data_IF_224676481204
#
_entry.id   IF_224676481204
#
_cell.length_a   1.000
_cell.length_b   1.000
_cell.length_c   1.000
_cell.angle_alpha   90.00
_cell.angle_beta   90.00
_cell.angle_gamma   90.00
#
_symmetry.space_group_name_H-M   'P 1'
#
loop_
_entity.id
_entity.type
_entity.pdbx_description
1 polymer ?
#
# COMPACT_ATOMS: atom_id res chain seq x y z
N UNK A 1 -71.20 -37.37 -33.20
CA UNK A 1 -71.83 -36.49 -32.20
C UNK A 1 -70.41 -36.02 -32.21
N UNK A 2 -70.03 -35.14 -32.61
CA UNK A 2 -70.08 -33.60 -32.37
C UNK A 2 -69.72 -33.37 -31.15
N UNK A 3 -68.48 -32.72 -30.30
CA UNK A 3 -67.61 -31.65 -31.15
C UNK A 3 -66.08 -31.85 -29.98
N UNK A 4 -65.04 -31.20 -30.33
CA UNK A 4 -64.29 -30.24 -29.73
C UNK A 4 -63.60 -30.48 -28.21
N UNK A 5 -61.80 -30.56 -28.66
CA UNK A 5 -60.88 -29.17 -28.51
C UNK A 5 -60.60 -29.54 -26.91
N UNK A 6 -59.48 -29.40 -26.79
CA UNK A 6 -58.01 -28.82 -27.04
C UNK A 6 -56.93 -28.79 -26.03
N UNK A 7 -55.80 -28.38 -26.32
CA UNK A 7 -54.84 -27.68 -25.10
C UNK A 7 -53.78 -28.66 -24.85
N UNK A 8 -52.53 -28.02 -25.26
CA UNK A 8 -51.68 -28.01 -24.71
C UNK A 8 -50.23 -29.73 -24.63
N UNK A 9 -49.84 -30.03 -25.84
CA UNK A 9 -48.21 -30.27 -26.59
C UNK A 9 -47.55 -28.97 -24.86
N UNK A 10 -46.19 -29.12 -24.40
CA UNK A 10 -44.89 -28.37 -23.73
C UNK A 10 -45.30 -28.28 -22.68
N UNK A 11 -44.85 -29.15 -21.42
CA UNK A 11 -44.36 -29.03 -20.24
C UNK A 11 -43.04 -30.33 -20.16
N UNK A 12 -42.23 -30.70 -20.77
CA UNK A 12 -40.75 -31.37 -20.61
C UNK A 12 -39.76 -30.54 -20.57
N UNK A 13 -39.91 -29.11 -20.22
CA UNK A 13 -38.67 -28.09 -20.74
C UNK A 13 -38.87 -26.80 -19.53
N UNK A 14 -38.69 -27.40 -18.56
CA UNK A 14 -39.14 -26.44 -17.21
C UNK A 14 -37.75 -26.77 -16.22
N UNK A 15 -36.67 -27.87 -16.60
CA UNK A 15 -35.80 -28.28 -15.71
C UNK A 15 -34.18 -27.89 -15.73
N UNK A 16 -34.19 -27.77 -17.68
CA UNK A 16 -33.35 -27.32 -18.32
C UNK A 16 -32.39 -25.93 -18.17
N UNK A 17 -33.57 -25.17 -17.39
CA UNK A 17 -33.33 -23.49 -17.99
C UNK A 17 -32.95 -22.85 -16.39
N UNK A 18 -32.49 -23.47 -15.92
CA UNK A 18 -31.79 -23.09 -14.60
C UNK A 18 -30.00 -22.70 -14.45
N UNK A 19 -29.79 -22.78 -15.20
CA UNK A 19 -27.94 -22.73 -15.50
C UNK A 19 -27.36 -22.23 -16.37
N UNK A 20 -27.95 -21.40 -16.95
CA UNK A 20 -27.24 -20.84 -17.75
C UNK A 20 -27.90 -19.23 -17.74
N UNK A 21 -27.53 -18.53 -16.85
CA UNK A 21 -27.33 -16.86 -16.71
C UNK A 21 -26.96 -16.20 -15.63
N UNK A 22 -26.43 -16.93 -14.42
CA UNK A 22 -26.02 -16.25 -13.59
C UNK A 22 -24.42 -15.85 -13.60
N UNK A 23 -24.08 -15.71 -14.79
CA UNK A 23 -22.56 -14.17 -14.92
C UNK A 23 -22.81 -13.46 -13.67
N UNK A 24 -22.69 -13.77 -12.48
CA UNK A 24 -22.58 -12.66 -11.21
C UNK A 24 -21.52 -11.94 -12.24
N UNK A 25 -21.52 -10.98 -12.59
CA UNK A 25 -20.21 -9.43 -13.22
C UNK A 25 -20.01 -9.53 -11.59
N UNK A 26 -18.76 -9.89 -11.67
CA UNK A 26 -18.08 -9.33 -10.18
C UNK A 26 -18.36 -7.89 -10.13
N UNK A 27 -18.89 -7.27 -9.63
CA UNK A 27 -18.74 -6.00 -8.76
C UNK A 27 -17.57 -5.68 -8.42
N UNK A 28 -16.09 -5.45 -9.37
CA UNK A 28 -15.04 -5.21 -9.04
C UNK A 28 -15.73 -3.76 -8.13
N UNK A 29 -15.14 -3.96 -6.51
CA UNK A 29 -15.62 -2.92 -5.42
C UNK A 29 -14.37 -2.00 -5.86
N UNK A 30 -13.55 -2.20 -6.75
CA UNK A 30 -12.49 -1.18 -7.01
C UNK A 30 -12.37 -0.36 -8.13
N UNK A 31 -13.39 -0.74 -9.28
CA UNK A 31 -14.12 0.04 -10.17
C UNK A 31 -14.52 1.40 -10.04
N UNK A 32 -14.48 2.25 -10.92
CA UNK A 32 -14.82 3.72 -10.47
C UNK A 32 -16.70 3.56 -10.58
N UNK A 33 -16.86 4.27 -9.46
CA UNK A 33 -18.29 4.04 -9.45
C UNK A 33 -19.52 4.71 -10.46
N UNK A 34 -20.28 3.28 -10.78
CA UNK A 34 -20.58 3.70 -12.54
C UNK A 34 -22.73 3.82 -12.01
N UNK A 35 -23.32 4.51 -12.88
CA UNK A 35 -24.58 4.17 -12.69
C UNK A 35 -25.18 2.51 -12.38
N UNK A 36 -23.99 2.20 -13.84
CA UNK A 36 -24.43 0.32 -13.59
C UNK A 36 -24.08 -0.22 -12.03
N UNK A 37 -22.91 -0.04 -12.02
CA UNK A 37 -21.84 -0.55 -10.49
C UNK A 37 -22.97 -0.62 -9.27
N UNK A 38 -23.62 0.67 -9.09
CA UNK A 38 -24.52 1.26 -8.02
C UNK A 38 -25.70 0.72 -8.09
N UNK A 39 -26.26 0.49 -9.43
CA UNK A 39 -27.82 -0.35 -9.15
C UNK A 39 -27.52 -1.72 -9.29
N UNK A 40 -26.69 -2.34 -9.71
CA UNK A 40 -26.28 -3.91 -9.59
C UNK A 40 -26.25 -4.37 -7.47
N UNK A 41 -25.62 -3.04 -7.37
CA UNK A 41 -24.68 -3.23 -6.08
C UNK A 41 -25.94 -3.16 -4.98
N UNK A 42 -27.09 -2.19 -5.70
CA UNK A 42 -28.89 -2.10 -4.74
C UNK A 42 -29.17 -3.44 -5.20
N UNK A 43 -29.33 -3.96 -6.54
CA UNK A 43 -30.25 -5.06 -5.89
C UNK A 43 -29.63 -6.29 -5.79
N UNK A 44 -28.41 -6.70 -5.61
CA UNK A 44 -27.95 -7.86 -5.39
C UNK A 44 -27.88 -7.00 -3.70
N UNK A 45 -27.32 -6.40 -3.33
CA UNK A 45 -27.01 -6.16 -1.65
C UNK A 45 -27.84 -5.12 -0.60
N UNK A 46 -28.92 -4.22 -1.27
CA UNK A 46 -29.93 -3.38 -0.77
C UNK A 46 -28.91 -1.85 -0.85
N UNK A 47 -29.80 -0.64 -0.43
CA UNK A 47 -28.92 0.44 -0.41
C UNK A 47 -27.83 0.68 1.16
N UNK A 48 -27.56 0.01 1.79
CA UNK A 48 -26.68 0.28 2.36
C UNK A 48 -25.31 -0.54 1.67
N UNK A 49 -25.40 -1.32 1.11
CA UNK A 49 -24.23 -1.82 0.27
C UNK A 49 -23.69 -0.61 -0.85
N UNK A 50 -24.89 0.26 -1.24
CA UNK A 50 -24.49 1.18 -2.02
C UNK A 50 -23.68 2.42 -1.23
N UNK A 51 -24.46 2.90 0.16
CA UNK A 51 -24.06 3.52 0.95
C UNK A 51 -22.64 3.72 1.28
N UNK A 52 -22.47 2.05 1.52
CA UNK A 52 -21.00 1.64 1.67
C UNK A 52 -19.51 1.77 1.02
N UNK A 53 -20.55 1.63 -0.35
CA UNK A 53 -19.17 2.04 -1.11
C UNK A 53 -19.08 3.20 -1.78
N UNK A 54 -19.82 4.00 -1.44
CA UNK A 54 -19.74 5.47 -1.96
C UNK A 54 -19.18 5.68 -0.71
N UNK A 55 -19.27 5.64 0.10
CA UNK A 55 -18.46 6.19 1.33
C UNK A 55 -16.90 5.70 1.62
N UNK A 56 -16.83 4.23 1.15
CA UNK A 56 -15.50 4.05 0.94
C UNK A 56 -14.90 4.59 -0.35
N UNK A 57 -15.21 5.03 -1.22
CA UNK A 57 -14.75 5.97 -3.13
C UNK A 57 -14.19 7.25 -2.28
N UNK A 58 -14.98 7.80 -1.08
CA UNK A 58 -14.89 9.10 -0.41
C UNK A 58 -14.08 9.15 0.45
N UNK A 59 -13.52 8.28 1.09
CA UNK A 59 -12.66 7.71 1.78
C UNK A 59 -11.28 7.45 1.45
N UNK A 60 -11.27 7.09 0.06
CA UNK A 60 -10.34 6.43 -0.68
C UNK A 60 -9.70 7.99 -1.16
N UNK A 61 -10.96 9.30 -1.64
CA UNK A 61 -10.08 10.16 -2.23
C UNK A 61 -9.48 11.11 -1.50
N UNK A 62 -10.28 11.04 -0.47
CA UNK A 62 -9.54 11.51 0.91
C UNK A 62 -8.07 11.69 0.96
N UNK A 63 -8.30 10.09 1.64
CA UNK A 63 -6.69 9.53 1.28
C UNK A 63 -5.79 9.90 0.44
N UNK A 64 -6.25 9.81 -0.57
CA UNK A 64 -5.39 10.03 -2.06
C UNK A 64 -5.07 11.74 -1.77
N UNK A 65 -5.47 12.90 -1.63
CA UNK A 65 -5.81 13.91 -1.17
C UNK A 65 -4.56 14.11 -0.34
N UNK A 66 -4.61 13.65 0.52
CA UNK A 66 -3.64 13.28 2.03
C UNK A 66 -2.31 13.19 1.46
N UNK A 67 -2.09 11.86 0.84
CA UNK A 67 -0.92 11.72 0.27
C UNK A 67 -0.06 12.70 -0.22
N UNK A 68 -1.37 13.37 -1.73
CA UNK A 68 -0.44 14.11 -2.04
C UNK A 68 -0.22 15.41 -1.99
N UNK A 69 -0.90 16.04 -0.83
CA UNK A 69 -0.28 16.88 -0.03
C UNK A 69 0.88 16.90 0.84
N UNK A 70 0.93 15.52 1.22
CA UNK A 70 2.40 15.72 1.98
C UNK A 70 3.82 15.69 1.16
N UNK A 71 3.43 14.93 -0.27
CA UNK A 71 4.14 14.55 -1.26
C UNK A 71 4.50 15.99 -1.74
N UNK A 72 3.80 16.79 -1.98
CA UNK A 72 4.11 18.27 -1.85
C UNK A 72 4.68 18.98 -1.37
N UNK A 73 4.95 18.60 -0.19
CA UNK A 73 5.54 19.55 1.17
C UNK A 73 7.02 19.30 0.87
N UNK A 74 8.05 20.42 1.63
CA UNK A 74 9.56 19.86 1.33
C UNK A 74 10.03 18.68 2.05
N UNK A 75 9.25 17.98 3.13
CA UNK A 75 9.81 16.90 4.04
C UNK A 75 11.54 17.81 4.64
N UNK A 76 12.33 16.94 5.47
CA UNK A 76 13.48 16.83 5.79
C UNK A 76 14.38 15.99 5.49
N UNK A 77 15.53 16.62 5.23
CA UNK A 77 16.66 15.80 4.10
C UNK A 77 16.66 14.41 5.37
N UNK A 78 17.83 13.29 5.03
CA UNK A 78 18.18 12.09 5.47
C UNK A 78 19.18 13.00 6.73
N UNK A 79 19.34 12.14 7.80
CA UNK A 79 21.08 12.59 8.42
C UNK A 79 21.59 12.68 7.71
N UNK A 80 22.92 13.34 7.85
CA UNK A 80 23.82 12.49 7.08
C UNK A 80 24.59 12.01 7.03
N UNK A 81 24.71 11.57 8.53
CA UNK A 81 25.41 10.09 9.01
C UNK A 81 24.48 8.82 8.63
N UNK A 82 23.71 8.83 9.03
CA UNK A 82 22.55 7.91 8.47
C UNK A 82 22.43 7.36 7.13
N UNK A 83 22.57 8.82 6.20
CA UNK A 83 22.77 8.74 4.68
C UNK A 83 23.58 7.85 4.23
N UNK A 84 24.57 8.64 4.09
CA UNK A 84 26.25 8.21 4.00
C UNK A 84 26.43 6.38 4.24
N UNK A 85 26.09 6.23 5.63
CA UNK A 85 25.87 4.47 5.54
C UNK A 85 24.91 3.38 4.75
N UNK A 86 23.86 4.28 4.78
CA UNK A 86 22.36 3.98 4.04
C UNK A 86 22.97 3.59 2.48
N UNK A 87 23.71 4.83 1.89
CA UNK A 87 24.23 4.70 0.57
C UNK A 87 25.33 3.65 0.36
N UNK A 88 26.31 3.84 0.98
CA UNK A 88 27.29 2.39 1.02
C UNK A 88 26.61 1.14 1.23
N UNK A 89 25.64 0.69 2.06
CA UNK A 89 25.34 -0.57 2.31
C UNK A 89 23.81 -0.61 1.12
N UNK A 90 23.19 0.45 0.35
CA UNK A 90 22.41 0.22 -0.72
C UNK A 90 23.12 -0.04 -1.94
N UNK A 91 24.51 0.73 -2.04
CA UNK A 91 24.85 1.16 -3.36
C UNK A 91 24.11 1.82 -4.32
N UNK A 92 23.52 2.94 -3.47
CA UNK A 92 22.78 3.65 -4.32
C UNK A 92 22.32 4.85 -3.74
N UNK A 93 22.53 6.23 -4.85
CA UNK A 93 21.97 7.62 -3.89
C UNK A 93 20.90 7.69 -3.39
N UNK A 94 21.40 8.75 -2.12
CA UNK A 94 19.81 9.36 -1.59
C UNK A 94 19.55 10.50 -0.91
N UNK A 95 20.45 11.01 -1.38
CA UNK A 95 20.29 12.72 -0.98
C UNK A 95 19.24 13.50 -1.53
N UNK A 96 18.72 13.03 -2.51
CA UNK A 96 16.71 13.33 -2.92
C UNK A 96 15.90 13.34 -2.23
N UNK A 97 16.37 11.92 -0.89
CA UNK A 97 15.38 11.66 -0.52
C UNK A 97 14.78 12.68 0.63
N UNK A 98 13.87 12.43 1.14
CA UNK A 98 12.88 13.71 2.07
C UNK A 98 11.94 12.77 2.95
N UNK A 99 11.95 12.98 3.79
CA UNK A 99 11.40 12.52 5.05
C UNK A 99 10.22 13.34 5.81
N UNK A 100 9.08 12.39 5.93
CA UNK A 100 7.72 13.64 6.33
C UNK A 100 7.28 12.29 7.70
N UNK A 101 7.53 13.45 8.97
CA UNK A 101 7.34 12.56 10.06
C UNK A 101 6.37 14.01 10.60
N UNK A 102 5.92 14.89 10.28
CA UNK A 102 4.98 15.89 10.98
C UNK A 102 3.62 15.09 11.24
N UNK A 103 2.39 16.19 11.62
CA UNK A 103 1.29 15.74 11.93
C UNK A 103 0.04 15.56 10.69
N UNK A 104 0.72 15.84 9.64
CA UNK A 104 0.30 15.94 8.40
C UNK A 104 0.36 14.51 7.63
N UNK A 105 1.50 14.05 7.82
CA UNK A 105 2.39 12.67 7.68
C UNK A 105 1.97 11.72 8.06
N UNK A 106 1.89 11.88 9.55
CA UNK A 106 1.11 11.22 10.24
C UNK A 106 -0.76 10.97 10.21
N UNK A 107 -0.99 12.01 9.32
CA UNK A 107 -2.73 12.01 9.11
C UNK A 107 -2.86 11.38 7.68
N UNK A 108 -2.09 11.66 6.87
CA UNK A 108 -1.81 10.53 5.53
C UNK A 108 -1.82 9.34 5.91
N UNK A 109 -0.46 8.78 6.96
CA UNK A 109 0.07 7.44 6.45
C UNK A 109 -1.17 6.89 7.51
N UNK A 110 -1.70 6.91 8.30
CA UNK A 110 -3.15 6.73 9.16
C UNK A 110 -4.08 6.59 7.90
N UNK A 111 -4.54 8.04 6.89
CA UNK A 111 -5.57 7.23 5.93
C UNK A 111 -5.08 6.16 5.04
N UNK A 112 -3.84 5.85 4.45
CA UNK A 112 -3.28 5.05 3.99
C UNK A 112 -3.52 3.36 4.67
N UNK A 113 -3.43 3.45 6.01
CA UNK A 113 -3.62 2.04 6.81
C UNK A 113 -1.54 1.74 6.98
N UNK A 114 -1.02 2.67 7.06
CA UNK A 114 0.58 2.32 7.14
C UNK A 114 1.34 2.72 8.82
N UNK A 115 1.83 2.18 9.19
CA UNK A 115 2.82 3.33 10.38
C UNK A 115 4.00 3.63 9.10
N UNK A 116 4.13 3.52 8.38
CA UNK A 116 5.43 4.05 7.16
C UNK A 116 4.92 3.28 5.75
N UNK A 117 5.32 4.66 4.83
CA UNK A 117 5.29 4.52 3.57
C UNK A 117 6.02 5.51 2.53
N UNK A 118 6.38 4.82 1.32
CA UNK A 118 7.55 5.33 0.60
C UNK A 118 6.62 5.19 -0.58
N UNK A 119 6.78 6.69 -1.52
CA UNK A 119 6.69 7.03 -2.43
C UNK A 119 7.71 7.71 -3.34
N UNK A 120 7.87 7.03 -4.81
CA UNK A 120 9.36 7.92 -5.23
C UNK A 120 10.20 7.94 -4.10
N UNK A 121 11.18 9.23 -4.24
CA UNK A 121 11.52 9.73 -3.29
C UNK A 121 11.55 10.34 -2.14
N UNK A 122 10.01 10.03 -1.63
CA UNK A 122 9.30 10.82 -0.29
C UNK A 122 9.35 8.95 0.71
N UNK A 123 9.46 8.97 2.10
CA UNK A 123 9.18 8.46 2.73
C UNK A 123 8.15 9.38 4.06
N UNK A 124 7.46 8.84 4.29
CA UNK A 124 6.37 9.45 5.27
C UNK A 124 6.33 8.40 6.42
N UNK A 125 6.21 9.19 7.61
CA UNK A 125 5.91 8.11 9.37
C UNK A 125 4.68 8.69 9.66
N UNK A 126 3.95 7.84 10.26
CA UNK A 126 2.82 7.40 11.16
C UNK A 126 3.26 8.10 12.35
N UNK A 127 2.28 8.75 13.16
CA UNK A 127 2.87 9.42 14.57
C UNK A 127 4.18 8.27 14.84
N UNK A 128 4.86 9.12 15.79
CA UNK A 128 6.35 8.76 16.95
C UNK A 128 6.40 7.43 15.88
N UNK A 129 6.57 7.14 14.68
CA UNK A 129 6.97 5.99 13.81
C UNK A 129 8.40 6.06 13.35
N UNK A 130 8.59 7.99 13.29
CA UNK A 130 10.42 8.14 12.86
C UNK A 130 11.10 8.35 14.23
N UNK A 131 12.04 7.23 14.55
CA UNK A 131 12.66 7.24 15.74
C UNK A 131 14.50 6.50 14.63
N UNK A 132 15.09 7.59 14.15
CA UNK A 132 16.52 7.36 13.70
C UNK A 132 17.89 6.50 14.75
N UNK A 133 17.25 7.26 16.00
CA UNK A 133 18.00 6.74 17.29
C UNK A 133 17.72 4.90 17.29
N UNK A 134 16.18 4.27 17.53
CA UNK A 134 16.40 3.36 18.09
C UNK A 134 16.67 2.27 16.78
N UNK A 135 17.04 0.89 17.23
CA UNK A 135 17.42 -0.04 16.17
C UNK A 135 15.99 -0.43 15.23
N UNK A 136 15.21 -0.48 15.73
CA UNK A 136 13.88 -0.84 15.36
C UNK A 136 13.32 0.11 14.58
N UNK A 137 13.65 1.96 14.69
CA UNK A 137 13.41 2.72 13.65
C UNK A 137 14.69 2.62 12.56
N UNK A 138 15.55 2.32 12.65
CA UNK A 138 16.74 2.12 12.29
C UNK A 138 16.04 1.43 10.60
N UNK A 139 15.86 0.22 11.44
CA UNK A 139 15.34 -1.50 10.94
C UNK A 139 14.62 -0.46 9.48
N UNK A 140 13.31 0.19 10.23
CA UNK A 140 12.13 0.26 9.50
C UNK A 140 12.56 1.29 8.65
N UNK A 141 13.81 2.74 8.68
CA UNK A 141 13.77 3.68 7.47
C UNK A 141 14.84 2.83 6.91
N UNK A 142 15.77 1.96 7.11
CA UNK A 142 16.66 1.27 5.73
C UNK A 142 15.25 0.02 5.35
N UNK A 143 14.62 0.11 5.62
CA UNK A 143 13.03 -0.93 5.16
C UNK A 143 12.62 0.15 4.12
N UNK A 144 12.26 1.01 4.33
CA UNK A 144 11.57 2.27 3.60
C UNK A 144 12.35 2.93 2.22
N UNK A 145 13.97 3.13 2.29
CA UNK A 145 14.95 3.00 1.45
C UNK A 145 15.45 1.78 0.61
N UNK A 146 15.16 1.09 1.25
CA UNK A 146 15.09 -0.32 0.32
C UNK A 146 13.73 0.15 -1.28
N UNK A 147 13.04 0.69 -0.33
CA UNK A 147 11.62 0.74 -1.66
C UNK A 147 11.89 1.52 -2.31
N UNK A 148 12.68 3.41 -1.72
CA UNK A 148 13.13 4.03 -2.62
C UNK A 148 14.01 3.38 -4.00
N UNK A 149 15.23 2.62 -3.45
CA UNK A 149 15.90 2.33 -4.55
C UNK A 149 15.30 1.16 -5.83
N UNK A 150 14.09 0.34 -5.30
CA UNK A 150 13.13 -0.26 -5.28
C UNK A 150 12.09 0.23 -6.54
N UNK A 151 11.82 1.13 -6.26
CA UNK A 151 11.26 2.49 -7.39
C UNK A 151 11.74 3.27 -8.10
N UNK A 152 13.15 3.47 -7.87
CA UNK A 152 14.33 4.13 -8.56
C UNK A 152 14.56 3.16 -10.07
N UNK A 153 14.71 2.05 -9.82
CA UNK A 153 15.17 0.76 -10.85
C UNK A 153 13.84 0.35 -11.47
N UNK A 154 12.66 0.94 -11.53
CA UNK A 154 11.75 1.48 -12.21
C UNK A 154 9.97 0.44 -11.55
N UNK A 155 9.04 0.09 -12.63
CA UNK A 155 7.99 -0.27 -11.50
C UNK A 155 8.05 -1.41 -10.43
N UNK A 156 7.63 -1.03 -9.68
CA UNK A 156 7.24 -2.02 -8.42
C UNK A 156 6.10 -2.50 -8.62
N UNK A 157 5.76 -4.21 -7.92
CA UNK A 157 4.67 -4.88 -8.13
C UNK A 157 3.55 -3.68 -7.15
N UNK A 158 2.47 -3.44 -7.60
CA UNK A 158 1.22 -2.46 -6.33
C UNK A 158 -0.13 -2.63 -6.71
N UNK A 159 -1.33 -2.86 -5.97
CA UNK A 159 -2.43 -3.32 -6.41
C UNK A 159 -2.79 -1.65 -6.13
N UNK A 160 -3.40 -0.88 -7.45
CA UNK A 160 -4.61 0.13 -7.40
C UNK A 160 -5.31 0.08 -6.70
N UNK A 161 -5.38 1.19 -6.13
CA UNK A 161 -6.79 1.40 -5.36
C UNK A 161 -7.65 2.18 -6.03
N UNK A 162 -8.97 2.12 -5.91
CA UNK A 162 -9.99 3.28 -6.48
C UNK A 162 -9.43 5.03 -6.30
N UNK A 163 -8.56 5.27 -5.74
CA UNK A 163 -8.22 6.60 -5.75
C UNK A 163 -6.74 6.77 -6.60
N UNK A 164 -6.46 5.84 -7.21
CA UNK A 164 -5.17 5.46 -8.25
C UNK A 164 -3.95 5.12 -7.69
N UNK A 165 -4.24 5.02 -5.81
CA UNK A 165 -2.43 5.02 -5.64
C UNK A 165 -2.09 3.21 -5.53
N UNK A 166 -1.05 2.94 -6.26
CA UNK A 166 -0.57 1.50 -5.69
C UNK A 166 0.15 1.46 -4.55
N UNK A 167 -0.29 0.61 -4.02
CA UNK A 167 0.21 -0.03 -2.87
C UNK A 167 0.47 -1.42 -2.78
N UNK A 168 1.98 -1.79 -2.00
CA UNK A 168 2.47 -2.79 -2.48
C UNK A 168 1.77 -4.08 -2.00
N UNK A 169 2.02 -5.28 -1.56
CA UNK A 169 1.17 -6.73 -0.71
C UNK A 169 2.04 -6.99 0.17
N UNK A 170 1.74 -7.04 1.41
CA UNK A 170 3.11 -7.10 2.10
C UNK A 170 3.96 -8.74 2.01
N UNK A 171 2.90 -9.55 1.31
CA UNK A 171 3.54 -10.58 0.69
C UNK A 171 4.16 -11.01 -0.55
N UNK A 172 4.71 -10.02 -1.19
CA UNK A 172 5.67 -9.62 -2.17
C UNK A 172 6.62 -9.63 -2.01
N UNK A 173 7.60 -10.13 -3.12
CA UNK A 173 8.89 -10.57 -3.00
C UNK A 173 9.96 -9.33 -2.64
N UNK A 174 9.39 -7.55 -3.08
CA UNK A 174 10.05 -6.55 -2.21
C UNK A 174 10.29 -6.43 -0.90
N UNK A 175 8.94 -6.60 -0.24
CA UNK A 175 8.29 -6.39 0.60
C UNK A 175 9.89 -7.30 1.54
N UNK A 176 9.39 -8.80 1.00
CA UNK A 176 10.05 -9.93 1.50
C UNK A 176 12.00 -9.09 1.73
N UNK A 177 12.06 -8.62 0.62
CA UNK A 177 13.55 -8.34 0.47
C UNK A 177 13.98 -6.83 1.19
N UNK A 178 13.32 -5.97 1.26
CA UNK A 178 13.03 -4.68 2.08
C UNK A 178 13.19 -4.93 3.41
N UNK A 179 12.39 -5.93 4.30
CA UNK A 179 12.28 -6.75 5.82
C UNK A 179 13.67 -7.47 5.96
N UNK A 180 14.54 -7.69 5.34
CA UNK A 180 15.47 -8.48 5.14
C UNK A 180 16.91 -7.63 5.69
N UNK A 181 16.41 -6.53 4.62
CA UNK A 181 17.64 -5.26 3.54
C UNK A 181 17.87 -4.78 5.49
N UNK A 182 16.64 -4.25 5.87
CA UNK A 182 16.32 -3.60 7.51
C UNK A 182 17.20 -4.19 8.53
N UNK A 183 16.40 -5.50 8.55
CA UNK A 183 16.97 -6.30 9.86
C UNK A 183 18.51 -6.40 9.49
N UNK A 184 19.49 -6.57 8.29
CA UNK A 184 20.96 -6.65 8.09
C UNK A 184 21.21 -5.33 8.52
N UNK A 185 21.01 -4.43 7.66
CA UNK A 185 21.25 -2.87 8.04
C UNK A 185 21.95 -2.61 9.85
N UNK A 186 20.86 -3.20 10.49
CA UNK A 186 21.07 -2.85 12.28
C UNK A 186 22.06 -3.74 12.66
N UNK A 187 22.13 -5.27 12.74
CA UNK A 187 23.17 -5.96 12.61
C UNK A 187 24.48 -5.69 12.43
N UNK A 188 24.52 -4.92 10.99
CA UNK A 188 26.00 -4.39 10.29
C UNK A 188 26.47 -3.40 11.43
N UNK A 189 25.58 -2.54 11.64
CA UNK A 189 25.42 -1.40 12.22
C UNK A 189 26.48 -1.58 14.18
N UNK A 190 25.86 -2.45 14.78
CA UNK A 190 26.38 -2.94 15.46
C UNK A 190 27.74 -3.75 15.81
N UNK A 191 28.09 -4.81 14.55
CA UNK A 191 29.02 -4.54 14.36
C UNK A 191 30.12 -3.69 14.11
N UNK A 192 30.20 -2.96 13.13
CA UNK A 192 30.65 -1.50 13.35
C UNK A 192 30.96 -0.35 14.38
N UNK A 193 29.78 -0.76 15.41
CA UNK A 193 30.00 0.37 16.73
C UNK A 193 30.83 -0.67 17.59
N UNK A 194 31.59 -1.97 17.85
CA UNK A 194 31.80 -2.60 18.58
C UNK A 194 33.38 -2.42 17.90
N UNK A 195 33.75 -2.38 16.96
CA UNK A 195 35.26 -2.34 16.43
C UNK A 195 35.78 -0.78 16.45
N UNK A 196 35.08 0.10 16.90
CA UNK A 196 35.36 1.67 16.83
C UNK A 196 35.82 2.17 18.57
N UNK A 197 35.34 0.98 19.49
CA UNK A 197 35.66 0.80 21.21
C UNK A 197 36.83 0.39 21.59
N UNK A 198 37.71 0.01 20.75
CA UNK A 198 38.98 -0.89 21.17
C UNK A 198 40.12 -0.63 21.01
N UNK A 199 40.56 0.80 20.62
CA UNK A 199 41.72 1.54 20.50
C UNK A 199 41.77 3.00 21.45
N UNK A 200 41.30 2.94 22.62
CA UNK A 200 41.64 3.60 23.41
C UNK A 200 41.93 3.05 24.95
N UNK A 201 43.14 3.15 24.96
CA UNK A 201 43.82 2.36 26.58
C UNK A 201 45.08 2.14 26.33
N UNK A 202 46.50 2.19 25.69
CA UNK A 202 47.57 1.79 26.17
C UNK A 202 48.34 2.63 25.11
N UNK A 203 48.48 4.12 25.64
CA UNK A 203 50.20 4.20 25.75
C UNK A 203 50.30 5.68 27.06
N UNK A 204 51.47 5.18 27.83
CA UNK A 204 52.01 6.10 28.20
C UNK A 204 51.86 6.16 30.16
#
# INVERSE_FOLDING_TARGET
MRQHTGYAAATRRALAARQRGSRTERVDPRAPLSPRSLLAAQRLAGNSAVAALVQRQEDEAVAGQRVRSVLQSGGAPLDAAFQTRAENYLGAELSHVRVHHDRAAAASARAVQSQAYTSGSHIVFGSGKYDPASSVGQQRLAHELTHVVQQQRGPVAGTVGASGLKISDPSDRFEREAERVGKAFVSDGAAHHIKGNDSAGEDD
#
